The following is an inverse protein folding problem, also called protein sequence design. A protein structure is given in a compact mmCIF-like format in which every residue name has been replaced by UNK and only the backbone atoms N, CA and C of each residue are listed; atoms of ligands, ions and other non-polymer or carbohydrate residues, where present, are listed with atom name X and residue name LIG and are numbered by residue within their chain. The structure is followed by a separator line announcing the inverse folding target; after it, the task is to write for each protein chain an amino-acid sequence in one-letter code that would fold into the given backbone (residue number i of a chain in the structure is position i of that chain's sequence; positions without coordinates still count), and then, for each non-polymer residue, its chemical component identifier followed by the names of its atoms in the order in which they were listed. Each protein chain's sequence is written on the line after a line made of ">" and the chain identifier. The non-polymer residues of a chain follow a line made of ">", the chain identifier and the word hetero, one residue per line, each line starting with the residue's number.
data_IF_351841953200
#
_entry.id   IF_351841953200
#
_cell.length_a   1.000
_cell.length_b   1.000
_cell.length_c   1.000
_cell.angle_alpha   90.00
_cell.angle_beta   90.00
_cell.angle_gamma   90.00
#
_symmetry.space_group_name_H-M   'P 1'
#
loop_
_entity.id
_entity.type
_entity.pdbx_description
1 polymer ?
#
# COMPACT_ATOMS: atom_id res chain seq x y z
N UNK A 1 18.51 -2.99 -1.74
CA UNK A 1 17.68 -1.90 -2.17
C UNK A 1 16.04 -2.09 -2.85
N UNK A 2 15.01 -1.25 -1.96
CA UNK A 2 13.99 -1.37 -2.27
C UNK A 2 12.92 -1.30 -3.69
N UNK A 3 12.26 -1.42 -3.95
CA UNK A 3 11.50 -1.24 -4.77
C UNK A 3 10.02 -1.63 -4.78
N UNK A 4 9.22 -0.53 -4.47
CA UNK A 4 7.70 0.08 -4.47
C UNK A 4 7.09 -0.34 -5.44
N UNK A 5 6.05 -1.21 -5.90
CA UNK A 5 5.38 -1.51 -7.24
C UNK A 5 3.89 -0.97 -6.91
N UNK A 6 3.28 -0.51 -7.20
CA UNK A 6 1.87 -0.21 -7.10
C UNK A 6 1.07 -0.87 -8.48
N UNK A 7 0.02 -1.51 -8.10
CA UNK A 7 -0.70 -2.01 -8.69
C UNK A 7 -2.02 -1.31 -8.87
N UNK A 8 -2.84 -0.36 -9.46
CA UNK A 8 -4.23 -0.07 -9.69
C UNK A 8 -4.85 -1.28 -10.09
N UNK A 9 -5.98 -1.85 -9.35
CA UNK A 9 -7.06 -2.94 -9.71
C UNK A 9 -8.45 -1.77 -10.66
N UNK A 10 -8.53 -2.07 -11.79
CA UNK A 10 -9.75 -2.10 -12.82
C UNK A 10 -10.70 -2.64 -13.30
N UNK A 11 -11.65 -2.70 -12.90
CA UNK A 11 -12.85 -3.56 -13.79
C UNK A 11 -11.95 -5.13 -14.16
N UNK A 12 -11.28 -5.89 -13.85
CA UNK A 12 -10.75 -6.93 -14.23
C UNK A 12 -9.26 -7.16 -14.41
N UNK A 13 -9.19 -5.72 -14.61
CA UNK A 13 -7.11 -5.75 -14.79
C UNK A 13 -6.30 -5.25 -13.73
N UNK A 14 -5.16 -5.86 -13.44
CA UNK A 14 -3.98 -4.91 -12.43
C UNK A 14 -2.87 -4.70 -13.59
N UNK A 15 -2.86 -3.25 -13.27
CA UNK A 15 -1.96 -2.85 -13.89
C UNK A 15 -0.87 -1.66 -13.39
N UNK A 16 0.25 -1.97 -13.23
CA UNK A 16 1.09 -0.79 -12.73
C UNK A 16 1.61 0.39 -12.91
N UNK A 17 0.89 1.21 -12.05
CA UNK A 17 0.80 2.23 -12.13
C UNK A 17 1.99 3.78 -11.34
N UNK A 18 3.03 2.67 -10.56
CA UNK A 18 4.16 3.17 -10.20
C UNK A 18 5.27 2.03 -10.05
N UNK A 19 6.45 2.21 -10.01
CA UNK A 19 7.62 1.35 -9.62
C UNK A 19 8.61 2.43 -9.51
N UNK A 20 9.34 2.78 -8.51
CA UNK A 20 9.96 3.41 -7.72
C UNK A 20 10.89 2.73 -6.66
N UNK A 21 11.67 3.29 -5.69
CA UNK A 21 11.87 3.13 -4.96
C UNK A 21 12.08 4.50 -3.66
N UNK A 22 11.36 5.21 -3.91
CA UNK A 22 10.81 6.10 -3.09
C UNK A 22 9.03 5.92 -2.00
N UNK A 23 9.43 5.48 -0.86
CA UNK A 23 7.97 4.74 -0.13
C UNK A 23 6.75 6.00 -0.04
N UNK A 24 7.68 7.30 0.51
CA UNK A 24 6.62 7.78 0.64
C UNK A 24 5.53 8.52 -0.47
N UNK A 25 5.94 8.47 -1.27
CA UNK A 25 5.09 8.18 -3.04
C UNK A 25 4.46 7.30 -3.25
N UNK A 26 4.92 5.86 -2.93
CA UNK A 26 4.00 4.93 -3.29
C UNK A 26 3.14 4.68 -2.15
N UNK A 27 3.32 5.03 -0.72
CA UNK A 27 2.34 4.93 0.11
C UNK A 27 1.13 6.02 0.01
N UNK A 28 2.02 7.48 -0.50
CA UNK A 28 0.91 8.21 -0.90
C UNK A 28 -0.23 8.27 -1.67
N UNK A 29 -0.38 7.49 -3.01
CA UNK A 29 -1.00 6.98 -3.99
C UNK A 29 -2.57 6.73 -3.31
N UNK A 30 -3.09 7.36 -4.05
CA UNK A 30 -4.68 7.02 -3.61
C UNK A 30 -5.48 6.33 -5.00
N UNK A 31 -6.09 5.86 -4.74
CA UNK A 31 -7.20 4.87 -5.84
C UNK A 31 -8.18 6.31 -6.89
N UNK A 32 -8.43 7.18 -5.97
CA UNK A 32 -9.04 8.32 -6.26
C UNK A 32 -8.22 9.64 -7.35
N UNK A 33 -7.08 8.91 -7.34
CA UNK A 33 -5.92 9.75 -8.52
C UNK A 33 -5.82 8.77 -9.96
N UNK A 34 -7.18 7.94 -10.06
CA UNK A 34 -6.88 7.05 -11.16
C UNK A 34 -8.24 6.61 -11.91
N UNK A 35 -8.05 6.83 -13.17
CA UNK A 35 -9.55 6.37 -13.81
C UNK A 35 -9.96 5.26 -13.44
N UNK A 36 -11.33 4.93 -13.02
CA UNK A 36 -11.75 3.72 -13.06
C UNK A 36 -10.98 2.69 -12.34
N UNK A 37 -10.27 3.34 -11.03
CA UNK A 37 -9.34 2.44 -10.40
C UNK A 37 -9.96 2.11 -8.84
N UNK A 38 -10.50 0.76 -8.15
CA UNK A 38 -11.28 0.03 -7.26
C UNK A 38 -10.39 -0.19 -6.17
N UNK A 39 -8.66 -0.35 -6.24
CA UNK A 39 -8.08 -0.66 -5.67
C UNK A 39 -6.37 -0.38 -5.56
N UNK A 40 -5.64 0.09 -4.87
CA UNK A 40 -4.19 0.12 -5.00
C UNK A 40 -3.69 -1.30 -4.07
N UNK A 41 -2.75 -1.62 -4.69
CA UNK A 41 -1.81 -2.55 -4.28
C UNK A 41 -0.24 -2.88 -4.33
N UNK A 42 0.44 -2.65 -2.85
CA UNK A 42 1.65 -2.52 -3.08
C UNK A 42 2.46 -3.77 -2.97
N UNK A 43 3.56 -3.76 -3.39
CA UNK A 43 4.12 -5.01 -3.24
C UNK A 43 5.53 -4.21 -3.53
N UNK A 44 6.38 -5.03 -2.31
CA UNK A 44 7.98 -4.49 -1.89
C UNK A 44 8.56 -5.85 -2.45
N UNK A 45 9.68 -5.50 -3.17
CA UNK A 45 10.86 -5.80 -3.57
C UNK A 45 11.87 -5.70 -3.05
N UNK A 46 12.88 -6.15 -2.98
CA UNK A 46 14.26 -6.30 -1.99
C UNK A 46 14.91 -7.32 -2.67
N UNK A 47 16.59 -6.82 -3.25
CA UNK A 47 17.37 -8.04 -3.87
C UNK A 47 16.69 -8.47 -5.20
N UNK A 48 15.77 -8.42 -5.81
CA UNK A 48 15.10 -9.13 -7.11
C UNK A 48 13.68 -10.52 -6.74
N UNK A 49 13.48 -10.11 -5.09
CA UNK A 49 12.82 -11.02 -4.54
C UNK A 49 11.35 -10.21 -3.75
N UNK A 50 10.56 -10.62 -4.20
CA UNK A 50 9.17 -10.41 -3.87
C UNK A 50 9.15 -9.96 -2.43
N UNK A 51 8.96 -9.37 -0.67
CA UNK A 51 9.51 -9.59 -0.16
C UNK A 51 7.85 -8.98 0.94
N UNK A 52 7.33 -8.44 0.78
CA UNK A 52 5.82 -8.11 0.77
C UNK A 52 5.04 -7.70 0.15
N UNK A 53 3.57 -7.50 0.53
CA UNK A 53 2.87 -6.84 -0.29
C UNK A 53 1.39 -6.75 0.81
N UNK A 54 0.62 -5.30 0.14
CA UNK A 54 -0.49 -4.96 1.21
C UNK A 54 -1.57 -4.23 0.14
N UNK A 55 -2.62 -4.08 0.76
CA UNK A 55 -3.62 -3.56 0.05
C UNK A 55 -3.40 -1.64 0.24
N UNK A 56 -3.32 -1.26 -0.57
CA UNK A 56 -2.83 0.71 0.34
C UNK A 56 -4.84 0.74 0.30
N UNK A 57 -5.22 0.89 1.42
CA UNK A 57 -6.04 1.39 2.39
C UNK A 57 -5.98 2.78 2.90
N UNK A 58 -7.13 3.70 2.82
CA UNK A 58 -7.16 4.61 2.52
C UNK A 58 -7.14 4.97 3.90
N UNK A 59 -6.52 5.33 5.01
CA UNK A 59 -6.79 5.58 6.25
C UNK A 59 -7.63 4.79 7.21
N UNK A 60 -7.16 3.97 7.94
CA UNK A 60 -8.01 3.31 9.23
C UNK A 60 -7.51 2.41 10.30
N UNK A 61 -5.87 2.26 10.37
CA UNK A 61 -5.74 1.22 11.22
C UNK A 61 -4.82 2.50 12.27
N UNK A 62 -4.84 3.77 12.63
CA UNK A 62 -4.21 4.79 12.92
C UNK A 62 -5.06 4.76 15.00
N UNK A 63 -5.43 3.61 14.69
CA UNK A 63 -5.92 3.34 16.60
C UNK A 63 -5.12 1.82 16.77
N UNK A 64 -3.71 2.65 17.00
CA UNK A 64 -2.52 2.47 17.87
C UNK A 64 -3.43 3.61 19.19
N UNK A 65 -3.31 3.59 20.26
CA UNK A 65 -2.81 2.80 21.57
C UNK A 65 -3.74 2.67 22.97
N UNK A 66 -2.80 2.25 23.99
CA UNK A 66 -2.30 0.99 24.25
C UNK A 66 -3.14 1.07 25.52
N UNK A 67 -2.64 -0.19 26.12
CA UNK A 67 -2.70 -1.03 27.53
C UNK A 67 -3.52 0.08 28.93
N UNK A 68 -4.24 -0.12 29.38
CA UNK A 68 -4.70 0.57 31.05
C UNK A 68 -5.04 -0.26 31.34
N UNK A 69 -4.12 -1.11 32.05
CA UNK A 69 -4.25 -2.15 33.33
C UNK A 69 -5.42 -1.17 34.64
N UNK A 70 -6.08 -1.74 34.91
CA UNK A 70 -6.88 -1.41 36.13
C UNK A 70 -6.98 -2.84 36.62
N UNK A 71 -6.64 -3.15 37.84
CA UNK A 71 -6.61 -4.07 38.59
C UNK A 71 -8.04 -3.37 39.41
N UNK A 72 -9.04 -4.26 39.45
CA UNK A 72 -10.19 -4.11 40.94
C UNK A 72 -10.40 -5.42 40.89
#
# INVERSE_FOLDING_TARGET
>A
MKIYVVLSFTEGEMVNVYVGDDEERALGLRPEEFENCDALFVEIWEDGEKTDDFRLEHEASLLDEPDSGLEQ
#
